data_IF_138265670510
#
_entry.id   IF_138265670510
#
_cell.length_a   1.000
_cell.length_b   1.000
_cell.length_c   1.000
_cell.angle_alpha   90.00
_cell.angle_beta   90.00
_cell.angle_gamma   90.00
#
_symmetry.space_group_name_H-M   'P 1'
#
loop_
_entity.id
_entity.type
_entity.pdbx_description
1 polymer ?
#
# COMPACT_ATOMS: atom_id res chain seq x y z
N UNK A 1 -18.47 -12.91 11.58
CA UNK A 1 -18.03 -13.53 10.51
C UNK A 1 -17.22 -12.79 9.43
N UNK A 2 -16.43 -12.88 8.62
CA UNK A 2 -15.55 -11.98 7.65
C UNK A 2 -16.00 -12.69 6.36
N UNK A 3 -16.28 -11.94 5.51
CA UNK A 3 -16.29 -12.59 4.01
C UNK A 3 -15.45 -11.22 2.78
N UNK A 4 -14.76 -12.28 2.40
CA UNK A 4 -13.86 -11.76 1.45
C UNK A 4 -14.50 -12.11 -0.08
N UNK A 5 -14.03 -11.80 -0.97
CA UNK A 5 -14.20 -11.90 -2.18
C UNK A 5 -13.17 -12.19 -3.43
N UNK A 6 -12.68 -13.15 -3.20
CA UNK A 6 -11.54 -14.13 -3.67
C UNK A 6 -11.61 -13.94 -5.35
N UNK A 7 -12.08 -12.96 -6.48
CA UNK A 7 -11.95 -13.21 -7.71
C UNK A 7 -11.49 -11.44 -7.68
N UNK A 8 -12.00 -10.85 -6.67
CA UNK A 8 -11.73 -8.92 -6.98
C UNK A 8 -11.59 -9.02 -5.49
N UNK A 9 -10.17 -9.34 -4.91
CA UNK A 9 -9.68 -8.75 -4.00
C UNK A 9 -8.61 -7.69 -3.91
N UNK A 10 -8.61 -6.80 -3.24
CA UNK A 10 -7.79 -5.75 -3.42
C UNK A 10 -6.23 -5.89 -3.56
N UNK A 11 -5.68 -5.90 -4.06
CA UNK A 11 -3.60 -6.33 -3.97
C UNK A 11 -3.25 -5.02 -2.99
N UNK A 12 -2.84 -6.23 -1.64
CA UNK A 12 -1.91 -5.58 -0.92
C UNK A 12 -0.56 -4.45 -1.28
N UNK A 13 -0.35 -3.91 -0.23
CA UNK A 13 0.86 -2.77 -0.63
C UNK A 13 2.09 -3.59 -0.07
N UNK A 14 2.87 -3.17 -0.79
CA UNK A 14 4.39 -4.13 -0.48
C UNK A 14 5.29 -3.59 0.77
N UNK A 15 4.68 -2.30 1.21
CA UNK A 15 4.78 -1.75 2.59
C UNK A 15 4.13 -1.35 3.50
N UNK A 16 4.16 -1.06 4.62
CA UNK A 16 3.36 -0.21 5.40
C UNK A 16 3.03 0.79 5.21
N UNK A 17 4.07 1.71 5.14
CA UNK A 17 4.13 3.19 4.26
C UNK A 17 3.57 3.47 3.07
N UNK A 18 3.23 2.06 2.26
CA UNK A 18 2.50 2.40 0.68
C UNK A 18 0.93 2.14 0.89
N UNK A 19 0.87 1.42 1.98
CA UNK A 19 -0.57 0.82 2.70
C UNK A 19 -1.52 2.07 3.21
N UNK A 20 -2.05 2.64 2.34
CA UNK A 20 -3.28 3.92 2.65
C UNK A 20 -4.98 3.33 2.51
N UNK A 21 -5.75 4.22 2.50
CA UNK A 21 -7.42 4.17 2.84
C UNK A 21 -7.60 4.18 1.02
N UNK A 22 -6.76 4.66 -0.02
CA UNK A 22 -7.10 4.72 -1.01
C UNK A 22 -6.89 3.33 -1.74
N UNK A 23 -6.56 2.33 -1.61
CA UNK A 23 -6.34 1.06 -1.91
C UNK A 23 -7.83 0.76 -1.59
N UNK A 24 -8.94 1.05 -0.60
CA UNK A 24 -10.17 0.70 -0.65
C UNK A 24 -11.16 0.88 -1.16
N UNK A 25 -10.71 2.11 -2.43
CA UNK A 25 -11.22 2.83 -3.43
C UNK A 25 -12.30 1.71 -4.49
N UNK A 26 -13.64 1.62 -4.56
CA UNK A 26 -14.55 1.07 -5.12
C UNK A 26 -14.62 1.32 -7.09
N UNK A 27 -14.29 2.47 -7.35
CA UNK A 27 -14.00 3.38 -8.73
C UNK A 27 -13.45 2.70 -9.45
N UNK A 28 -13.21 1.39 -9.57
CA UNK A 28 -12.20 0.74 -10.63
C UNK A 28 -10.26 0.94 -10.41
N UNK A 29 -10.00 2.19 -9.70
CA UNK A 29 -8.53 2.49 -9.92
C UNK A 29 -7.67 1.76 -9.34
N UNK A 30 -8.11 1.11 -8.17
CA UNK A 30 -7.54 -0.11 -7.10
C UNK A 30 -6.96 -1.10 -7.78
N UNK A 31 -5.97 -1.69 -8.33
CA UNK A 31 -5.73 -3.18 -9.30
C UNK A 31 -5.94 -4.37 -7.84
N UNK A 32 -7.07 -5.29 -8.53
CA UNK A 32 -7.89 -6.12 -8.36
C UNK A 32 -6.86 -7.32 -8.13
N UNK A 33 -6.96 -8.72 -7.45
CA UNK A 33 -6.22 -9.59 -7.80
C UNK A 33 -7.42 -11.19 -7.64
N UNK A 34 -7.30 -12.27 -8.42
CA UNK A 34 -8.13 -12.88 -8.17
C UNK A 34 -7.30 -14.05 -7.32
N UNK A 35 -7.50 -14.45 -5.98
CA UNK A 35 -6.76 -15.89 -5.21
C UNK A 35 -6.90 -16.92 -5.65
N UNK A 36 -7.62 -17.28 -6.66
CA UNK A 36 -7.46 -18.48 -7.41
C UNK A 36 -6.30 -18.58 -8.83
N UNK A 37 -5.98 -17.07 -9.24
CA UNK A 37 -5.35 -17.28 -9.67
C UNK A 37 -3.78 -17.12 -9.16
N UNK A 38 -3.53 -16.33 -8.18
CA UNK A 38 -2.90 -16.09 -7.27
C UNK A 38 -3.08 -16.74 -6.11
N UNK A 39 -2.71 -18.56 -5.99
CA UNK A 39 -2.83 -19.28 -4.71
C UNK A 39 -2.20 -18.66 -3.29
N UNK A 40 -1.54 -17.34 -3.94
CA UNK A 40 -0.91 -17.13 -2.31
C UNK A 40 -0.09 -15.56 -2.52
N UNK A 41 -0.82 -14.61 -1.82
CA UNK A 41 -0.84 -13.33 -1.90
C UNK A 41 -0.24 -12.54 -0.54
N UNK A 42 0.94 -11.92 -0.36
CA UNK A 42 1.16 -11.53 1.13
C UNK A 42 1.28 -9.82 0.85
N UNK A 43 0.73 -9.07 1.66
CA UNK A 43 1.01 -7.72 1.46
C UNK A 43 0.39 -6.91 2.77
N UNK A 44 0.34 -5.53 2.67
CA UNK A 44 -0.32 -4.86 4.05
C UNK A 44 -1.50 -4.23 3.35
N UNK A 45 -2.73 -4.13 4.27
CA UNK A 45 -4.04 -3.56 3.81
C UNK A 45 -4.37 -3.02 4.93
N UNK A 46 -5.47 -1.75 4.91
CA UNK A 46 -5.66 -0.81 5.77
C UNK A 46 -6.44 -1.73 6.54
N UNK A 47 -6.69 -1.43 8.20
CA UNK A 47 -7.86 -1.84 8.73
C UNK A 47 -8.66 -0.34 8.83
N UNK A 48 -9.64 0.03 8.68
CA UNK A 48 -10.49 0.69 8.85
C UNK A 48 -12.16 1.16 9.56
N UNK A 49 -12.46 1.47 9.79
CA UNK A 49 -13.61 2.09 10.39
C UNK A 49 -14.73 2.82 10.12
N UNK A 50 -15.98 2.62 9.73
CA UNK A 50 -16.60 3.41 8.85
C UNK A 50 -17.21 4.53 10.00
N UNK A 51 -17.26 5.64 9.68
CA UNK A 51 -18.17 7.06 10.96
C UNK A 51 -19.16 6.79 10.59
N UNK A 52 -20.39 7.31 10.98
CA UNK A 52 -21.78 7.85 10.88
C UNK A 52 -22.09 8.36 9.47
N UNK A 53 -20.86 9.07 9.06
CA UNK A 53 -21.24 10.03 7.75
C UNK A 53 -20.76 9.43 6.38
N UNK A 54 -20.05 8.01 6.64
CA UNK A 54 -19.93 7.12 5.64
C UNK A 54 -18.53 7.30 5.11
N UNK A 55 -17.43 8.13 5.64
CA UNK A 55 -16.45 8.01 5.67
C UNK A 55 -15.44 7.29 6.60
N UNK A 56 -14.55 6.59 5.86
CA UNK A 56 -13.61 5.49 6.31
C UNK A 56 -12.52 6.34 7.53
N UNK A 57 -11.73 6.07 8.30
CA UNK A 57 -11.12 6.52 9.42
C UNK A 57 -10.17 5.18 9.41
N UNK A 58 -8.76 5.33 9.39
CA UNK A 58 -7.91 4.46 9.07
C UNK A 58 -7.08 3.79 10.77
N UNK A 59 -7.52 3.26 11.08
CA UNK A 59 -7.42 2.69 12.54
C UNK A 59 -5.71 1.93 12.68
N UNK A 60 -5.51 1.13 11.82
CA UNK A 60 -4.51 0.37 11.53
C UNK A 60 -4.30 0.04 10.34
N UNK A 61 -2.70 -1.22 10.39
CA UNK A 61 -2.36 -1.83 9.20
C UNK A 61 -1.91 -3.22 9.46
N UNK A 62 -2.40 -3.77 9.12
CA UNK A 62 -1.98 -5.32 9.27
C UNK A 62 -1.49 -5.47 7.77
N UNK A 63 0.05 -6.80 8.43
CA UNK A 63 0.67 -7.25 7.17
C UNK A 63 -0.26 -8.96 7.12
N UNK A 64 -0.87 -9.30 6.11
CA UNK A 64 -1.19 -10.47 6.00
C UNK A 64 -0.64 -11.51 5.46
N UNK A 65 -0.56 -12.97 5.05
CA UNK A 65 -0.84 -13.57 3.96
C UNK A 65 -1.85 -14.75 4.06
N UNK A 66 -2.44 -14.66 2.77
CA UNK A 66 -3.63 -15.09 2.41
C UNK A 66 -3.03 -16.38 1.28
N UNK A 67 -3.16 -17.84 1.66
CA UNK A 67 -2.98 -18.87 0.77
C UNK A 67 -4.49 -19.37 0.33
N UNK A 68 -4.74 -20.05 -0.75
CA UNK A 68 -5.61 -21.00 -1.03
C UNK A 68 -4.96 -22.76 -1.04
N UNK A 69 -5.09 -23.47 -0.28
CA UNK A 69 -5.11 -24.44 0.02
C UNK A 69 -6.06 -25.97 -0.85
N UNK A 70 -5.34 -26.57 -1.02
CA UNK A 70 -6.20 -27.88 -0.92
C UNK A 70 -6.57 -28.42 0.34
N UNK A 71 -7.76 -29.18 0.63
CA UNK A 71 -8.53 -29.53 1.59
C UNK A 71 -7.25 -30.68 2.54
N UNK A 72 -6.67 -31.22 1.54
CA UNK A 72 -5.88 -32.41 2.45
C UNK A 72 -4.58 -31.17 3.11
N UNK A 73 -4.16 -30.24 2.56
CA UNK A 73 -3.56 -29.04 3.50
C UNK A 73 -3.45 -28.64 4.40
N UNK A 74 -5.54 -27.98 3.97
CA UNK A 74 -5.84 -26.91 5.40
C UNK A 74 -6.22 -27.95 6.39
N UNK A 75 -6.17 -29.45 6.40
CA UNK A 75 -6.34 -30.94 6.97
C UNK A 75 -4.96 -30.78 8.27
N UNK A 76 -3.80 -30.72 7.26
CA UNK A 76 -2.89 -31.20 7.91
C UNK A 76 -2.03 -29.80 8.87
N UNK A 77 -2.45 -28.57 7.82
CA UNK A 77 -2.34 -26.48 8.62
C UNK A 77 -3.26 -26.73 9.02
N UNK A 78 -4.15 -26.72 10.00
CA UNK A 78 -5.34 -26.34 10.50
C UNK A 78 -5.08 -24.66 10.65
N UNK A 79 -5.36 -23.74 10.13
CA UNK A 79 -5.75 -22.31 10.55
C UNK A 79 -7.13 -22.01 11.36
N UNK A 80 -7.21 -21.19 12.59
CA UNK A 80 -8.83 -20.83 12.73
C UNK A 80 -9.86 -21.96 13.35
N UNK A 81 -8.99 -23.14 13.99
CA UNK A 81 -9.90 -23.81 14.79
C UNK A 81 -9.32 -23.75 16.23
N UNK A 82 -9.31 -22.54 16.58
CA UNK A 82 -9.50 -21.89 18.41
C UNK A 82 -8.71 -22.51 19.04
N UNK A 83 -7.33 -22.85 18.62
CA UNK A 83 -6.89 -23.81 19.37
C UNK A 83 -4.91 -23.42 19.18
N UNK A 84 -4.90 -22.68 18.14
CA UNK A 84 -3.79 -22.34 18.02
C UNK A 84 -3.74 -20.49 17.36
N UNK A 85 -2.98 -19.75 17.56
CA UNK A 85 -2.83 -18.41 16.93
C UNK A 85 -2.80 -18.22 15.40
N UNK A 86 -3.50 -17.80 14.65
CA UNK A 86 -3.26 -17.52 12.81
C UNK A 86 -2.14 -18.04 12.81
N UNK A 87 -1.15 -18.39 11.82
CA UNK A 87 0.36 -18.81 11.53
C UNK A 87 0.95 -17.22 11.81
N UNK A 88 1.64 -16.78 12.49
CA UNK A 88 1.72 -15.51 12.62
C UNK A 88 2.68 -15.49 12.15
N UNK A 89 2.94 -14.12 10.94
CA UNK A 89 4.02 -13.65 10.50
C UNK A 89 5.01 -12.90 11.31
N UNK A 90 6.39 -13.10 11.02
CA UNK A 90 7.52 -12.82 11.79
C UNK A 90 6.62 -11.45 12.25
N UNK A 91 7.96 -10.85 13.27
CA UNK A 91 6.98 -8.93 13.61
C UNK A 91 7.84 -8.03 12.36
N UNK A 92 7.14 -7.41 12.34
CA UNK A 92 7.09 -6.89 11.00
C UNK A 92 8.84 -5.63 11.16
N UNK A 93 10.03 -5.58 10.47
CA UNK A 93 11.16 -4.94 10.20
C UNK A 93 10.78 -3.25 10.44
N UNK A 94 10.49 -3.16 12.11
CA UNK A 94 10.71 -1.48 12.16
C UNK A 94 11.82 -0.93 11.48
N UNK A 95 12.94 -1.75 11.07
CA UNK A 95 13.73 -0.89 10.24
C UNK A 95 13.95 -1.25 9.11
N UNK A 96 13.39 -0.84 7.74
CA UNK A 96 14.38 -0.06 6.44
C UNK A 96 15.11 0.49 6.64
N UNK A 97 16.44 0.37 6.69
CA UNK A 97 17.66 0.76 6.89
C UNK A 97 18.00 1.52 5.62
N UNK A 98 17.62 1.26 4.60
CA UNK A 98 17.09 2.45 3.54
C UNK A 98 16.70 3.44 3.23
N UNK A 99 15.50 3.59 4.31
CA UNK A 99 15.10 5.06 4.27
C UNK A 99 15.74 6.11 5.40
N UNK A 100 17.47 5.38 6.21
CA UNK A 100 17.78 6.46 6.82
C UNK A 100 18.74 7.32 6.08
N UNK A 101 19.14 6.63 4.71
CA UNK A 101 20.10 7.15 3.70
C UNK A 101 19.68 8.13 3.10
N UNK A 102 18.42 8.03 2.84
CA UNK A 102 17.43 9.28 1.61
C UNK A 102 16.99 10.35 2.83
N UNK A 103 17.04 10.20 3.75
CA UNK A 103 16.85 11.38 4.67
C UNK A 103 18.04 12.60 5.14
N UNK A 104 19.02 12.11 5.22
CA UNK A 104 20.23 13.12 4.61
C UNK A 104 20.67 13.59 4.17
N UNK A 105 20.19 13.40 2.98
CA UNK A 105 20.47 13.64 1.42
C UNK A 105 19.71 15.21 0.84
N UNK A 106 18.86 15.39 1.76
CA UNK A 106 17.70 16.38 1.55
C UNK A 106 18.19 18.22 1.77
N UNK A 107 19.08 19.13 2.20
CA UNK A 107 19.22 19.97 2.63
C UNK A 107 20.19 20.63 1.45
N UNK A 108 19.52 20.48 0.16
CA UNK A 108 20.27 21.12 -1.08
C UNK A 108 19.48 22.29 -1.75
N UNK A 109 20.21 23.71 -1.40
CA UNK A 109 19.46 24.95 -1.42
C UNK A 109 18.66 25.42 -2.91
N UNK A 110 17.31 26.07 -3.22
CA UNK A 110 16.37 26.17 -4.82
C UNK A 110 17.27 26.56 -4.63
N UNK A 111 17.31 26.23 -6.28
CA UNK A 111 18.05 27.43 -7.56
C UNK A 111 17.03 29.00 -7.63
N UNK A 112 17.18 29.71 -8.29
CA UNK A 112 16.37 31.10 -8.31
C UNK A 112 16.03 30.78 -9.75
N UNK A 113 14.45 31.03 -9.71
CA UNK A 113 13.61 31.22 -11.41
C UNK A 113 14.62 32.30 -12.05
N UNK A 114 14.93 31.73 -13.47
CA UNK A 114 15.10 32.58 -14.83
C UNK A 114 13.92 32.46 -15.86
N UNK A 115 13.42 33.70 -15.19
CA UNK A 115 12.58 34.39 -16.84
C UNK A 115 12.20 35.72 -16.24
N UNK A 116 12.69 36.46 -17.94
CA UNK A 116 11.82 37.54 -17.97
C UNK A 116 12.87 38.73 -17.51
N UNK A 117 13.68 39.38 -18.58
CA UNK A 117 13.74 40.68 -18.66
C UNK A 117 14.20 41.08 -20.07
N UNK A 118 13.39 41.67 -20.98
CA UNK A 118 13.40 42.34 -22.47
C UNK A 118 13.93 42.62 -23.52
N UNK A 119 13.46 42.30 -24.50
CA UNK A 119 13.83 42.19 -25.93
C UNK A 119 14.17 43.48 -26.27
N UNK A 120 15.91 43.61 -26.80
CA UNK A 120 16.50 45.00 -26.97
C UNK A 120 16.08 45.34 -28.23
N UNK A 121 15.45 46.35 -28.73
CA UNK A 121 15.02 47.31 -29.58
C UNK A 121 16.28 47.86 -30.24
N UNK A 122 16.67 47.18 -31.70
CA UNK A 122 17.85 47.53 -32.67
C UNK A 122 17.39 49.05 -33.36
N UNK A 123 17.97 50.23 -33.05
CA UNK A 123 18.42 51.25 -34.20
C UNK A 123 18.34 50.63 -35.32
N UNK A 124 17.41 51.51 -36.01
CA UNK A 124 17.56 51.60 -37.24
C UNK A 124 18.54 52.92 -37.92
N UNK A 125 19.56 52.61 -38.83
CA UNK A 125 19.76 54.03 -39.84
C UNK A 125 19.73 53.27 -41.05
N UNK A 126 19.84 54.54 -41.68
CA UNK A 126 19.63 54.91 -42.88
C UNK A 126 21.17 54.18 -43.70
#
# INVERSE_FOLDING_TARGET
>A
SISLDLNHFPRGAHSARQCTLNMLKKDGSVPQISIFKNLRVRGWWPICQRISKGQLILTGKVEAEIQLLTKEQAEKNPAGKGRKRPDALPEPNALNKEDELVSRAGGGKSPPAGHALRSTEKPFNR
#
